data_IF_406503483995
#
_entry.id   IF_406503483995
#
_cell.length_a   1.000
_cell.length_b   1.000
_cell.length_c   1.000
_cell.angle_alpha   90.00
_cell.angle_beta   90.00
_cell.angle_gamma   90.00
#
_symmetry.space_group_name_H-M   'P 1'
#
loop_
_entity.id
_entity.type
_entity.pdbx_description
1 polymer ?
#
# COMPACT_ATOMS: atom_id res chain seq x y z
N UNK A 1 -3.19 1.74 3.66
CA UNK A 1 -3.75 1.47 2.38
C UNK A 1 -5.66 1.89 2.28
N UNK A 2 -6.40 1.95 3.86
CA UNK A 2 -7.77 2.36 3.89
C UNK A 2 -7.90 3.69 3.69
N UNK A 3 -7.13 4.30 3.92
CA UNK A 3 -7.30 5.91 3.57
C UNK A 3 -7.76 5.98 2.62
N UNK A 4 -8.97 6.98 2.16
CA UNK A 4 -10.09 7.10 1.12
C UNK A 4 -9.86 5.75 0.31
N UNK A 5 -10.10 4.40 0.77
CA UNK A 5 -10.29 3.37 0.54
C UNK A 5 -9.44 2.64 -0.61
N UNK A 6 -7.98 3.29 -0.19
CA UNK A 6 -6.99 2.76 -1.02
C UNK A 6 -6.75 3.13 -2.16
N UNK A 7 -7.68 4.25 -3.07
CA UNK A 7 -8.24 5.25 -3.94
C UNK A 7 -6.97 6.17 -3.65
N UNK A 8 -5.55 5.85 -3.84
CA UNK A 8 -4.56 7.64 -3.64
C UNK A 8 -3.67 6.56 -4.83
N UNK A 9 -2.71 7.93 -5.52
CA UNK A 9 -1.10 7.03 -6.43
C UNK A 9 -0.77 7.27 -5.15
N UNK A 10 -0.31 7.17 -4.05
CA UNK A 10 0.46 7.02 -3.25
C UNK A 10 0.31 6.14 -2.21
N UNK A 11 -1.09 5.22 -2.68
CA UNK A 11 -1.45 4.27 -1.71
C UNK A 11 -0.14 2.85 -1.47
N UNK A 12 -0.03 2.45 -0.17
CA UNK A 12 0.61 1.02 0.04
C UNK A 12 0.21 0.10 -0.93
N UNK A 13 0.78 -0.33 -1.58
CA UNK A 13 0.74 -1.67 -2.55
C UNK A 13 1.23 -2.12 -2.30
N UNK A 14 2.54 -2.51 -2.04
CA UNK A 14 3.57 -3.73 -1.86
C UNK A 14 4.15 -3.25 -0.59
N UNK A 15 4.11 -4.57 0.35
CA UNK A 15 4.78 -4.11 1.70
C UNK A 15 6.31 -5.57 1.59
N UNK A 16 7.36 -5.36 1.69
CA UNK A 16 8.62 -5.86 1.63
C UNK A 16 9.10 -6.10 3.55
N UNK A 17 8.84 -7.44 4.10
CA UNK A 17 9.27 -7.93 4.99
C UNK A 17 10.29 -8.34 5.29
N UNK A 18 11.47 -8.45 6.09
CA UNK A 18 12.20 -10.23 6.68
C UNK A 18 11.72 -11.14 6.46
N UNK A 19 12.14 -12.17 5.67
CA UNK A 19 11.41 -13.30 5.47
C UNK A 19 11.08 -14.07 7.22
N UNK A 20 12.21 -13.98 7.99
CA UNK A 20 12.13 -14.61 9.32
C UNK A 20 10.84 -13.69 10.31
N UNK A 21 10.58 -12.56 9.73
CA UNK A 21 9.37 -11.46 10.83
C UNK A 21 7.88 -11.49 9.82
N UNK A 22 7.45 -12.55 8.67
CA UNK A 22 6.51 -12.57 7.70
C UNK A 22 5.40 -12.55 8.73
N UNK A 23 5.53 -13.95 9.00
CA UNK A 23 3.94 -14.24 10.15
C UNK A 23 3.85 -13.10 10.86
N UNK A 24 4.31 -12.82 11.94
CA UNK A 24 4.05 -11.75 13.41
C UNK A 24 3.59 -10.46 11.99
N UNK A 25 4.32 -9.77 11.12
CA UNK A 25 3.99 -8.85 10.39
C UNK A 25 2.89 -8.59 9.47
N UNK A 26 2.52 -9.85 9.15
CA UNK A 26 0.99 -9.83 8.73
C UNK A 26 -0.27 -10.03 9.66
N UNK A 27 0.31 -11.02 10.51
CA UNK A 27 -0.94 -11.00 11.82
C UNK A 27 -1.16 -9.52 12.22
N UNK A 28 -0.15 -8.93 13.03
CA UNK A 28 -0.12 -7.33 12.94
C UNK A 28 -0.72 -6.66 12.21
N UNK A 29 -0.44 -6.80 10.61
CA UNK A 29 -1.19 -6.06 9.74
C UNK A 29 -2.84 -6.65 9.95
N UNK A 30 -3.22 -7.36 9.84
CA UNK A 30 -4.52 -8.02 9.63
C UNK A 30 -5.69 -7.69 11.20
N UNK A 31 -4.94 -7.94 12.58
CA UNK A 31 -5.34 -7.19 13.56
C UNK A 31 -5.43 -5.75 13.55
N UNK A 32 -5.14 -5.16 13.14
CA UNK A 32 -5.15 -3.53 12.45
C UNK A 32 -6.12 -3.20 11.50
N UNK A 33 -5.91 -4.00 10.30
CA UNK A 33 -6.94 -3.96 9.61
C UNK A 33 -8.45 -4.38 9.80
N UNK A 34 -8.88 -5.27 11.42
CA UNK A 34 -10.24 -5.78 11.53
C UNK A 34 -10.74 -4.85 12.49
N UNK A 35 -9.84 -3.29 12.84
CA UNK A 35 -10.30 -2.32 13.71
C UNK A 35 -10.49 -1.49 12.87
N UNK A 36 -10.81 -1.44 11.57
CA UNK A 36 -11.38 -0.73 10.49
C UNK A 36 -12.66 -0.35 9.91
N UNK A 37 -13.22 0.18 10.67
CA UNK A 37 -14.93 0.39 10.59
C UNK A 37 -15.22 1.20 9.22
N UNK A 38 -15.87 0.23 8.09
CA UNK A 38 -16.29 0.40 7.49
C UNK A 38 -17.98 1.12 7.30
N UNK A 39 -18.39 1.99 6.37
CA UNK A 39 -19.75 2.50 6.39
C UNK A 39 -19.22 3.84 5.61
N UNK A 40 -20.97 4.66 6.19
CA UNK A 40 -21.57 5.66 5.84
C UNK A 40 -19.95 7.07 6.51
N UNK A 41 -19.15 7.65 5.51
CA UNK A 41 -18.52 8.71 6.32
C UNK A 41 -19.41 10.10 7.00
N UNK A 42 -20.60 9.78 6.79
CA UNK A 42 -21.02 10.70 8.14
C UNK A 42 -20.94 10.05 9.24
N UNK A 43 -20.85 8.97 9.63
CA UNK A 43 -20.61 8.45 11.06
C UNK A 43 -19.29 8.56 11.43
N UNK A 44 -18.99 9.11 12.32
CA UNK A 44 -17.91 9.64 13.21
C UNK A 44 -16.90 8.23 13.86
N UNK A 45 -17.56 7.30 13.80
CA UNK A 45 -17.05 6.13 14.07
C UNK A 45 -16.18 5.59 12.57
N UNK A 46 -16.52 5.59 11.24
CA UNK A 46 -16.38 4.97 10.55
C UNK A 46 -14.86 5.47 9.85
N UNK A 47 -14.07 4.83 9.25
CA UNK A 47 -12.59 4.96 9.21
C UNK A 47 -12.08 4.56 7.69
N UNK A 48 -13.23 3.83 6.70
CA UNK A 48 -13.37 4.04 5.49
C UNK A 48 -14.66 3.63 5.03
N UNK A 49 -14.84 4.48 3.62
CA UNK A 49 -15.91 4.90 3.05
C UNK A 49 -15.77 4.00 1.49
N UNK A 50 -17.06 4.02 0.73
CA UNK A 50 -17.34 3.06 0.01
C UNK A 50 -16.05 3.71 -1.55
N UNK A 51 -15.80 2.68 -2.47
CA UNK A 51 -15.16 3.08 -3.50
C UNK A 51 -15.87 4.30 -4.25
N UNK A 52 -15.18 4.79 -5.30
CA UNK A 52 -15.86 5.98 -6.16
C UNK A 52 -17.09 5.57 -6.69
N UNK A 53 -17.24 4.07 -7.03
CA UNK A 53 -18.46 3.56 -7.97
C UNK A 53 -18.22 2.08 -8.11
N UNK A 54 -19.17 1.61 -8.48
CA UNK A 54 -19.85 0.09 -8.87
C UNK A 54 -18.46 -0.26 -10.12
N UNK A 55 -18.66 0.33 -11.21
CA UNK A 55 -17.50 0.39 -11.75
C UNK A 55 -15.66 -0.32 -10.98
N UNK A 56 -15.69 0.91 -10.29
CA UNK A 56 -14.21 0.83 -9.50
C UNK A 56 -14.49 -0.15 -8.58
N UNK A 57 -15.51 -0.71 -8.02
CA UNK A 57 -15.08 -2.09 -7.46
C UNK A 57 -15.07 -3.37 -8.32
N UNK A 58 -15.83 -3.09 -9.74
CA UNK A 58 -16.03 -4.48 -10.68
C UNK A 58 -13.96 -4.62 -10.77
N UNK A 59 -13.28 -3.70 -10.95
CA UNK A 59 -12.03 -3.24 -11.57
C UNK A 59 -10.61 -3.90 -10.62
N UNK A 60 -11.17 -3.51 -9.13
CA UNK A 60 -10.28 -3.91 -8.31
C UNK A 60 -10.77 -4.98 -7.94
N UNK A 61 -11.92 -5.72 -8.10
CA UNK A 61 -12.16 -7.43 -7.88
C UNK A 61 -11.52 -8.02 -8.97
N UNK A 62 -11.04 -7.71 -10.55
CA UNK A 62 -10.54 -8.28 -11.66
C UNK A 62 -8.82 -7.83 -11.40
N UNK A 63 -8.51 -6.82 -10.60
CA UNK A 63 -7.41 -6.96 -10.63
C UNK A 63 -6.61 -7.51 -9.16
N UNK A 64 -7.63 -8.04 -8.56
CA UNK A 64 -7.02 -8.69 -7.05
C UNK A 64 -6.99 -10.02 -7.81
N UNK A 65 -7.89 -10.85 -8.56
CA UNK A 65 -7.78 -12.01 -9.12
C UNK A 65 -7.08 -12.22 -9.72
N UNK A 66 -6.51 -11.19 -10.86
CA UNK A 66 -4.83 -11.42 -11.29
C UNK A 66 -3.80 -11.65 -9.92
N UNK A 67 -4.15 -10.73 -8.87
CA UNK A 67 -2.46 -11.20 -7.92
C UNK A 67 -3.27 -12.51 -7.69
N UNK A 68 -4.32 -12.63 -7.08
CA UNK A 68 -4.21 -13.70 -7.05
C UNK A 68 -3.89 -15.14 -7.39
N UNK A 69 -3.26 -14.71 -8.77
CA UNK A 69 -3.27 -16.17 -9.12
C UNK A 69 -1.59 -16.88 -8.91
N UNK A 70 -0.77 -15.68 -8.07
CA UNK A 70 0.50 -15.95 -7.31
C UNK A 70 0.65 -15.51 -6.07
N UNK A 71 -0.82 -15.02 -5.43
CA UNK A 71 -0.74 -14.50 -4.29
C UNK A 71 -1.72 -15.20 -3.48
N UNK A 72 -1.70 -15.55 -1.75
CA UNK A 72 -2.78 -16.09 -1.10
C UNK A 72 -3.37 -14.84 -0.31
N UNK A 73 -4.72 -15.07 -0.02
CA UNK A 73 -5.82 -13.65 0.51
C UNK A 73 -5.32 -14.36 1.94
N UNK A 74 -4.80 -13.41 2.68
CA UNK A 74 -4.47 -13.68 4.05
C UNK A 74 -5.51 -12.67 4.89
N UNK A 75 -6.58 -12.30 4.63
CA UNK A 75 -7.57 -10.84 5.49
C UNK A 75 -8.04 -10.31 4.35
N UNK A 76 -9.37 -10.40 4.79
CA UNK A 76 -10.23 -9.87 4.28
C UNK A 76 -11.23 -10.37 3.21
N UNK A 77 -12.19 -9.98 2.80
CA UNK A 77 -13.38 -11.09 1.58
C UNK A 77 -13.54 -10.35 0.40
N UNK A 78 -13.37 -10.82 -0.64
CA UNK A 78 -13.57 -10.41 -1.84
C UNK A 78 -15.34 -10.15 -1.79
N UNK A 79 -15.94 -11.19 -1.27
CA UNK A 79 -17.60 -10.88 -1.50
C UNK A 79 -18.28 -10.83 -1.03
N UNK A 80 -17.91 -10.52 0.57
CA UNK A 80 -18.46 -9.58 1.72
C UNK A 80 -17.76 -8.84 2.21
N UNK A 81 -18.62 -7.44 2.60
CA UNK A 81 -17.96 -6.80 3.90
C UNK A 81 -19.03 -6.01 4.81
N UNK A 82 -18.64 -6.10 6.09
CA UNK A 82 -19.65 -5.37 6.59
C UNK A 82 -19.47 -3.93 6.65
N UNK A 83 -20.99 -3.37 6.31
CA UNK A 83 -20.63 -1.63 7.04
C UNK A 83 -21.76 -0.96 7.87
N UNK A 84 -21.45 0.00 8.12
CA UNK A 84 -21.74 0.60 9.43
C UNK A 84 -22.88 1.55 8.65
N UNK A 85 -23.96 2.41 8.64
CA UNK A 85 -25.29 2.92 8.32
C UNK A 85 -25.00 3.21 7.23
N UNK A 86 -24.61 1.97 6.29
CA UNK A 86 -24.62 1.97 4.72
C UNK A 86 -25.22 0.82 4.66
N UNK A 87 -25.64 0.61 2.95
CA UNK A 87 -26.04 -0.81 2.50
C UNK A 87 -24.88 -1.14 1.50
N UNK A 88 -24.85 -2.38 2.07
CA UNK A 88 -23.47 -2.94 1.48
C UNK A 88 -23.69 -3.39 -0.27
N UNK A 89 -25.00 -3.61 -0.49
CA UNK A 89 -25.45 -4.00 -1.53
C UNK A 89 -25.28 -2.97 -2.55
N UNK A 90 -26.30 -1.82 -2.62
CA UNK A 90 -26.15 -0.52 -3.40
C UNK A 90 -24.92 0.15 -3.47
N UNK A 91 -23.98 0.31 -2.61
CA UNK A 91 -22.62 0.87 -2.14
C UNK A 91 -21.78 0.25 -3.04
N UNK A 92 -20.71 0.83 -3.10
CA UNK A 92 -18.89 0.32 -3.99
C UNK A 92 -18.09 0.11 -2.78
N UNK A 93 -18.66 -0.87 -1.85
CA UNK A 93 -18.21 -1.52 -0.38
C UNK A 93 -17.29 -2.54 -0.87
N UNK A 94 -15.73 -2.59 0.00
CA UNK A 94 -15.31 -3.40 -0.47
C UNK A 94 -14.09 -3.72 1.16
N UNK A 95 -14.25 -4.64 1.53
CA UNK A 95 -13.19 -5.34 2.47
C UNK A 95 -11.60 -4.48 2.16
N UNK A 96 -11.01 -4.43 3.32
CA UNK A 96 -9.46 -4.25 3.21
C UNK A 96 -8.82 -5.75 2.94
N UNK A 97 -8.02 -5.69 1.62
CA UNK A 97 -7.59 -6.59 1.22
C UNK A 97 -5.70 -7.37 1.89
N UNK A 98 -5.60 -7.92 2.13
CA UNK A 98 -4.18 -7.89 2.76
C UNK A 98 -3.71 -9.46 1.90
N UNK A 99 -3.09 -9.19 0.54
CA UNK A 99 -2.43 -10.87 -0.10
C UNK A 99 -0.85 -10.70 0.29
N UNK A 100 -0.58 -12.27 0.08
CA UNK A 100 0.95 -12.53 0.44
C UNK A 100 1.38 -13.21 -0.80
N UNK A 101 2.78 -12.90 -0.91
CA UNK A 101 3.32 -13.58 -2.07
C UNK A 101 4.36 -13.67 -1.42
N UNK A 102 4.78 -15.34 -0.91
CA UNK A 102 6.58 -16.11 -0.95
C UNK A 102 7.10 -16.27 -1.78
N UNK A 103 7.14 -15.18 -3.11
CA UNK A 103 7.94 -15.85 -4.20
C UNK A 103 8.11 -15.08 -4.91
N UNK A 104 8.70 -13.68 -4.46
CA UNK A 104 8.32 -12.03 -5.19
C UNK A 104 9.69 -11.89 -6.10
N UNK A 105 10.30 -12.74 -6.24
CA UNK A 105 10.90 -12.40 -7.69
C UNK A 105 10.53 -13.40 -8.57
N UNK A 106 9.82 -14.04 -8.98
CA UNK A 106 9.38 -14.96 -9.58
C UNK A 106 8.20 -15.00 -10.18
N UNK A 107 7.08 -14.01 -9.08
CA UNK A 107 5.90 -13.12 -9.24
C UNK A 107 6.17 -11.89 -10.03
N UNK A 108 5.37 -11.73 -11.09
CA UNK A 108 5.71 -10.14 -11.55
C UNK A 108 4.33 -9.79 -11.22
N UNK A 109 2.83 -9.82 -11.00
CA UNK A 109 1.90 -9.31 -10.50
C UNK A 109 1.81 -8.86 -9.43
N UNK A 110 2.28 -8.60 -8.36
CA UNK A 110 2.63 -7.86 -7.12
C UNK A 110 3.20 -5.90 -7.07
N UNK A 111 4.00 -6.80 -8.49
CA UNK A 111 4.99 -5.50 -8.75
C UNK A 111 4.60 -4.65 -9.99
N UNK A 112 3.59 -5.60 -11.03
CA UNK A 112 2.89 -4.55 -12.43
C UNK A 112 1.42 -4.41 -12.45
N UNK A 113 0.75 -5.02 -11.15
CA UNK A 113 -0.68 -4.59 -11.28
C UNK A 113 -0.91 -3.97 -9.73
N UNK A 114 -1.71 -2.60 -10.10
CA UNK A 114 -2.60 -1.71 -9.16
C UNK A 114 -4.04 -2.09 -9.61
N UNK A 115 -4.28 -2.42 -7.90
CA UNK A 115 -5.71 -2.43 -8.12
C UNK A 115 -6.52 -0.86 -8.00
N UNK A 116 -5.92 -0.65 -7.81
CA UNK A 116 -6.10 1.20 -7.03
C UNK A 116 -7.54 0.94 -6.27
N UNK A 117 -7.49 0.38 -5.21
CA UNK A 117 -8.15 0.02 -3.84
C UNK A 117 -7.27 -0.21 -2.61
N UNK A 118 -8.14 -0.88 -1.70
CA UNK A 118 -8.03 -1.00 0.11
C UNK A 118 -7.29 -2.65 -0.37
N UNK A 119 -5.95 -2.59 -1.14
CA UNK A 119 -5.16 -4.16 -1.51
C UNK A 119 -3.58 -3.63 -1.52
N UNK A 120 -3.35 -4.70 -0.69
CA UNK A 120 -1.73 -4.92 -0.67
C UNK A 120 -0.92 -5.53 -0.32
N UNK A 121 -0.19 -5.95 -0.90
CA UNK A 121 0.78 -7.66 -1.12
C UNK A 121 1.46 -7.49 -0.09
N UNK A 122 2.08 -8.34 0.65
CA UNK A 122 2.89 -8.48 1.45
C UNK A 122 4.23 -9.66 1.02
N UNK A 123 5.19 -9.19 1.17
CA UNK A 123 6.58 -10.57 0.68
C UNK A 123 7.44 -10.21 1.07
N UNK A 124 8.25 -11.55 1.06
CA UNK A 124 9.35 -11.46 2.20
C UNK A 124 10.73 -11.17 1.78
N UNK A 125 11.65 -10.53 2.20
CA UNK A 125 13.38 -10.08 1.93
C UNK A 125 13.96 -10.97 2.97
N UNK A 126 15.17 -11.33 2.00
CA UNK A 126 16.61 -12.04 2.91
C UNK A 126 17.18 -10.88 3.45
N UNK A 127 17.49 -10.13 2.87
CA UNK A 127 18.54 -8.84 3.47
C UNK A 127 18.62 -7.71 2.57
N UNK A 128 19.05 -6.83 3.28
CA UNK A 128 18.91 -4.89 2.36
C UNK A 128 19.10 -5.45 1.08
N UNK A 129 19.96 -5.83 0.15
CA UNK A 129 20.10 -5.92 -0.75
C UNK A 129 19.02 -6.54 -1.74
N UNK A 130 18.30 -7.86 -1.27
CA UNK A 130 16.68 -8.49 -1.67
C UNK A 130 15.54 -7.29 -1.57
N UNK A 131 15.47 -6.57 -0.32
CA UNK A 131 15.13 -5.33 -0.24
C UNK A 131 14.84 -4.03 -1.51
N UNK A 132 16.26 -3.68 -2.00
CA UNK A 132 16.48 -3.39 -2.54
C UNK A 132 16.08 -3.54 -4.34
N UNK A 133 16.34 -4.75 -4.47
CA UNK A 133 16.32 -5.55 -5.54
C UNK A 133 14.52 -5.84 -5.91
N UNK A 134 14.03 -5.89 -4.93
CA UNK A 134 12.30 -6.08 -4.72
C UNK A 134 11.58 -4.76 -5.24
N UNK A 135 12.28 -3.94 -4.42
CA UNK A 135 12.04 -2.27 -4.63
C UNK A 135 11.37 -2.05 -6.28
N UNK A 136 12.41 -2.38 -6.69
CA UNK A 136 12.85 -1.89 -8.16
C UNK A 136 12.30 -2.79 -9.18
N UNK A 137 11.53 -4.07 -8.64
CA UNK A 137 10.49 -4.29 -9.81
C UNK A 137 9.36 -4.00 -10.28
N UNK A 138 9.38 -2.97 -9.18
CA UNK A 138 8.11 -2.08 -9.97
C UNK A 138 7.99 -0.71 -11.14
N UNK A 139 9.51 -1.13 -11.22
CA UNK A 139 9.85 0.48 -11.98
C UNK A 139 9.86 1.74 -12.27
N UNK A 140 8.96 1.84 -11.17
CA UNK A 140 9.03 3.16 -10.66
C UNK A 140 8.16 3.46 -9.50
N UNK A 141 7.98 4.07 -8.87
CA UNK A 141 7.36 4.69 -8.01
C UNK A 141 7.18 6.27 -7.40
N UNK A 142 5.80 6.57 -7.05
CA UNK A 142 6.18 7.92 -6.58
C UNK A 142 6.82 8.03 -5.21
N UNK A 143 6.65 7.01 -4.12
CA UNK A 143 6.67 7.12 -3.14
C UNK A 143 6.96 5.82 -2.68
N UNK A 144 8.74 5.47 -1.63
CA UNK A 144 8.79 4.58 -1.00
C UNK A 144 8.87 5.03 0.71
N UNK A 145 8.84 3.86 1.53
CA UNK A 145 8.88 4.44 2.94
C UNK A 145 9.95 2.90 3.77
N UNK A 146 10.89 3.48 4.24
CA UNK A 146 11.30 2.74 5.00
C UNK A 146 11.31 2.94 6.36
N UNK A 147 10.99 1.45 7.20
CA UNK A 147 10.55 1.80 8.72
C UNK A 147 11.89 1.19 9.70
N UNK A 148 13.02 1.91 9.66
CA UNK A 148 14.04 1.13 10.59
C UNK A 148 14.30 2.52 12.18
N UNK A 149 14.86 1.80 12.66
CA UNK A 149 15.97 2.21 13.80
C UNK A 149 17.18 2.56 13.44
N UNK A 150 18.04 1.92 12.85
CA UNK A 150 19.30 1.63 12.36
C UNK A 150 19.39 2.50 11.04
N UNK A 151 20.25 3.51 11.06
CA UNK A 151 20.80 4.89 10.54
C UNK A 151 21.61 4.48 8.85
N UNK A 152 22.16 3.43 8.90
CA UNK A 152 23.03 2.62 8.02
C UNK A 152 21.99 1.77 7.33
N UNK A 153 21.44 1.42 7.86
CA UNK A 153 20.36 0.37 6.60
C UNK A 153 19.14 1.72 6.26
N UNK A 154 18.88 2.63 7.27
CA UNK A 154 18.37 4.13 6.30
C UNK A 154 18.95 4.40 4.79
N UNK A 155 19.92 4.31 5.08
CA UNK A 155 20.58 5.72 4.45
C UNK A 155 21.32 4.26 2.87
N UNK A 156 21.65 3.06 3.56
CA UNK A 156 21.86 2.55 2.76
C UNK A 156 20.86 2.03 1.39
N UNK A 157 19.71 1.69 2.28
CA UNK A 157 18.34 1.77 0.86
C UNK A 157 18.00 2.94 0.11
N UNK A 158 17.97 4.02 0.86
CA UNK A 158 17.91 5.61 0.54
C UNK A 158 19.13 5.42 -0.84
N UNK A 159 20.22 5.19 -0.60
CA UNK A 159 21.24 5.69 -1.53
C UNK A 159 21.09 4.12 -2.76
N UNK A 160 20.97 3.06 -2.30
CA UNK A 160 20.17 1.85 -3.22
C UNK A 160 18.69 2.08 -3.83
N UNK A 161 18.17 2.77 -3.46
CA UNK A 161 16.75 2.85 -3.96
C UNK A 161 16.18 4.45 -4.38
N UNK A 162 17.13 5.49 -4.58
CA UNK A 162 16.48 6.56 -4.88
C UNK A 162 16.37 6.78 -6.17
N UNK A 163 16.83 5.67 -7.47
CA UNK A 163 16.90 5.59 -8.60
C UNK A 163 15.25 5.15 -9.40
N UNK A 164 14.71 4.72 -7.91
CA UNK A 164 13.70 4.17 -8.44
C UNK A 164 12.22 4.91 -7.83
N UNK A 165 12.57 5.73 -6.54
CA UNK A 165 11.42 6.21 -6.17
C UNK A 165 11.15 7.71 -6.19
N UNK A 166 10.04 8.35 -6.34
CA UNK A 166 10.04 9.67 -6.65
C UNK A 166 10.59 10.48 -4.96
N UNK A 167 10.47 9.80 -3.88
CA UNK A 167 10.56 10.61 -2.41
C UNK A 167 10.72 9.03 -1.80
N UNK A 168 11.21 9.12 -0.91
CA UNK A 168 12.09 7.94 -0.05
C UNK A 168 11.63 8.41 1.44
N UNK A 169 10.61 8.45 2.14
CA UNK A 169 10.28 8.39 3.24
C UNK A 169 11.16 7.87 4.37
N UNK A 170 11.84 8.05 5.31
CA UNK A 170 12.16 7.43 6.68
C UNK A 170 11.02 7.39 7.66
N UNK A 171 11.37 6.27 8.29
CA UNK A 171 10.46 6.40 9.95
C UNK A 171 11.30 5.63 10.46
N UNK A 172 11.01 5.76 11.90
CA UNK A 172 11.83 5.33 13.20
C UNK A 172 10.59 5.45 14.21
N UNK A 173 11.23 5.11 15.62
CA UNK A 173 10.09 5.46 16.73
C UNK A 173 10.02 6.71 17.08
N UNK A 174 11.23 7.32 16.60
CA UNK A 174 11.23 9.01 17.23
C UNK A 174 10.38 10.02 16.47
N UNK A 175 10.02 9.85 15.13
CA UNK A 175 9.68 10.53 13.98
C UNK A 175 8.25 9.81 13.56
N UNK A 176 7.38 8.91 13.79
CA UNK A 176 6.82 8.24 13.34
C UNK A 176 5.32 8.65 13.89
N UNK A 177 5.80 9.34 15.82
CA UNK A 177 3.72 10.35 15.79
C UNK A 177 3.80 11.58 14.96
N UNK A 178 4.75 11.84 14.69
CA UNK A 178 4.89 13.37 14.15
C UNK A 178 4.53 13.23 12.29
N UNK A 179 4.89 12.18 11.76
CA UNK A 179 5.00 12.04 10.40
C UNK A 179 3.50 12.16 10.10
N UNK A 180 3.71 13.05 8.96
CA UNK A 180 2.89 12.97 8.28
C UNK A 180 1.88 12.20 7.03
N UNK A 181 3.01 11.32 6.97
CA UNK A 181 2.81 10.05 6.25
C UNK A 181 3.70 10.40 5.08
N UNK A 182 3.81 9.18 4.04
CA UNK A 182 4.60 9.51 2.69
C UNK A 182 3.62 9.79 1.33
N UNK A 183 2.56 9.81 1.69
CA UNK A 183 1.73 10.25 0.77
C UNK A 183 1.03 11.84 0.69
N UNK A 184 1.51 12.18 1.89
CA UNK A 184 0.99 13.87 2.30
C UNK A 184 1.50 14.60 1.08
N UNK A 185 1.18 15.73 0.49
CA UNK A 185 1.81 16.81 -0.38
C UNK A 185 1.83 17.50 0.71
N UNK A 186 3.33 18.71 0.23
CA UNK A 186 3.73 19.43 1.18
C UNK A 186 4.14 20.62 0.05
N UNK A 187 4.08 21.62 0.74
CA UNK A 187 4.54 23.00 -0.23
C UNK A 187 5.91 22.69 -0.40
N UNK A 188 6.12 22.94 -1.88
CA UNK A 188 7.28 22.84 -2.84
C UNK A 188 7.92 21.21 -3.00
N UNK A 189 7.25 20.21 -2.94
CA UNK A 189 7.02 18.95 -3.11
C UNK A 189 7.28 18.82 -4.69
N UNK A 190 7.82 18.25 -5.21
CA UNK A 190 7.28 17.85 -6.99
C UNK A 190 6.84 16.25 -6.48
N UNK A 191 5.48 16.66 -7.30
CA UNK A 191 4.79 14.93 -7.15
C UNK A 191 5.14 14.20 -8.18
N UNK A 192 5.98 13.84 -8.12
CA UNK A 192 6.21 12.34 -9.70
C UNK A 192 7.08 11.22 -9.26
N UNK A 193 7.63 10.64 -10.02
CA UNK A 193 8.75 9.57 -9.69
C UNK A 193 9.23 9.05 -10.88
N UNK A 194 10.59 8.05 -11.29
CA UNK A 194 10.98 7.70 -12.44
C UNK A 194 10.16 6.58 -13.10
N UNK A 195 10.30 6.54 -14.19
CA UNK A 195 10.00 5.70 -14.95
C UNK A 195 8.26 5.42 -14.94
N UNK A 196 7.85 4.20 -14.46
CA UNK A 196 6.10 3.84 -14.20
C UNK A 196 5.59 5.08 -13.97
N UNK A 197 6.29 4.94 -12.76
CA UNK A 197 5.52 6.77 -11.82
C UNK A 197 5.06 7.53 -12.54
N UNK A 198 5.52 8.43 -13.48
CA UNK A 198 5.48 9.37 -14.52
C UNK A 198 6.03 10.32 -13.57
N UNK A 199 6.65 11.61 -14.33
CA UNK A 199 6.89 12.83 -14.18
C UNK A 199 5.85 13.70 -14.89
N UNK A 200 5.90 14.72 -13.32
CA UNK A 200 5.14 16.28 -13.47
C UNK A 200 5.41 16.86 -12.47
N UNK A 201 5.30 18.07 -12.49
CA UNK A 201 5.36 19.34 -11.20
C UNK A 201 3.84 19.26 -11.13
N UNK A 202 3.41 18.43 -10.34
CA UNK A 202 2.03 18.73 -9.74
C UNK A 202 2.66 19.60 -8.08
N UNK A 203 2.14 20.89 -8.71
CA UNK A 203 2.12 21.90 -7.30
C UNK A 203 0.98 21.15 -6.42
N UNK A 204 1.46 20.90 -5.32
CA UNK A 204 1.21 20.89 -3.78
C UNK A 204 0.38 21.91 -3.42
N UNK A 205 -0.26 23.00 -4.19
CA UNK A 205 -0.90 24.00 -3.68
C UNK A 205 0.43 24.93 -3.44
N UNK A 206 0.20 26.11 -3.96
CA UNK A 206 0.95 27.32 -3.95
C UNK A 206 -0.53 27.99 -2.92
#
# INVERSE_FOLDING_TARGET
MTLKAGQRCTGVRRIFVPEHKMEDIWKAIAASLSQTVIGNPLNTAVRMGSLAGQTQRKEVREQVKKLLTTSQLVYGSMDSVQVTDADAELGAFISPLLLLNDKPHSSPEPHTIEAFGPVSTIMPYKDRADAIALSKLGKGSLVSTIVTADQKEARDYVVGAASHHGRILVLNNECAKESTGHGSPLPLLVHGGPGRAGGGEEMGGL
#
